data_IF_906997744977
#
_entry.id   IF_906997744977
#
_cell.length_a   1.000
_cell.length_b   1.000
_cell.length_c   1.000
_cell.angle_alpha   90.00
_cell.angle_beta   90.00
_cell.angle_gamma   90.00
#
_symmetry.space_group_name_H-M   'P 1'
#
loop_
_entity.id
_entity.type
_entity.pdbx_description
1 polymer ?
#
# COMPACT_ATOMS: atom_id res chain seq x y z
N UNK A 1 2.01 12.31 -11.12
CA UNK A 1 2.70 10.87 -10.18
C UNK A 1 3.75 10.09 -10.82
N UNK A 2 4.50 10.07 -10.47
CA UNK A 2 5.61 8.60 -11.29
C UNK A 2 5.78 7.75 -9.67
N UNK A 3 5.24 6.64 -10.24
CA UNK A 3 5.56 5.40 -9.00
C UNK A 3 6.68 5.21 -8.86
N UNK A 4 7.90 5.38 -9.48
CA UNK A 4 9.28 5.35 -9.16
C UNK A 4 9.46 6.36 -8.14
N UNK A 5 9.06 7.00 -7.74
CA UNK A 5 9.28 8.35 -6.26
C UNK A 5 8.35 7.51 -5.25
N UNK A 6 7.70 6.31 -5.49
CA UNK A 6 6.75 6.47 -4.14
C UNK A 6 8.50 5.19 -3.36
N UNK A 7 8.12 5.51 -2.02
CA UNK A 7 8.90 5.07 -0.98
C UNK A 7 7.95 3.88 -0.38
N UNK A 8 8.26 2.67 -0.96
CA UNK A 8 8.00 1.34 -0.07
C UNK A 8 8.32 0.91 1.25
N UNK A 9 7.20 0.70 1.96
CA UNK A 9 8.01 -0.49 2.82
C UNK A 9 7.09 -1.44 3.57
N UNK A 10 7.62 -2.84 3.49
CA UNK A 10 6.57 -3.85 3.75
C UNK A 10 7.02 -4.42 5.09
N UNK A 11 5.86 -4.80 5.51
CA UNK A 11 5.99 -5.24 7.15
C UNK A 11 5.66 -6.46 7.31
N UNK A 12 5.65 -7.62 7.69
CA UNK A 12 5.47 -8.87 7.97
C UNK A 12 5.31 -9.41 9.66
N UNK A 13 4.16 -9.53 9.95
CA UNK A 13 3.94 -10.33 11.67
C UNK A 13 3.34 -11.20 11.52
N UNK A 14 3.43 -12.07 12.43
CA UNK A 14 2.57 -13.31 12.72
C UNK A 14 1.72 -13.80 11.69
N UNK A 15 2.35 -13.47 10.28
CA UNK A 15 1.96 -13.78 8.97
C UNK A 15 0.98 -13.10 7.98
N UNK A 16 0.61 -11.75 8.93
CA UNK A 16 0.08 -10.72 8.41
C UNK A 16 1.19 -9.92 7.26
N UNK A 17 0.63 -9.67 6.07
CA UNK A 17 1.54 -8.44 5.45
C UNK A 17 1.29 -7.33 5.15
N UNK A 18 1.59 -6.40 5.44
CA UNK A 18 1.09 -4.48 5.68
C UNK A 18 2.41 -4.09 4.74
N UNK A 19 1.48 -3.18 3.60
CA UNK A 19 2.02 -2.23 2.54
C UNK A 19 1.94 -0.83 3.65
N UNK A 20 3.09 -0.19 3.37
CA UNK A 20 3.13 1.08 3.65
C UNK A 20 3.73 1.69 1.98
N UNK A 21 3.19 2.67 1.46
CA UNK A 21 3.28 3.86 0.81
C UNK A 21 3.53 5.21 0.97
N UNK A 22 5.26 6.12 0.97
CA UNK A 22 4.96 7.24 1.33
C UNK A 22 5.24 7.97 -0.14
N UNK A 23 4.35 8.93 -0.35
CA UNK A 23 4.65 9.48 -1.46
C UNK A 23 4.65 11.24 -0.91
N UNK A 24 5.40 12.13 -1.89
CA UNK A 24 5.27 13.16 -1.40
C UNK A 24 4.04 13.94 -1.72
N UNK A 25 3.48 15.26 -1.12
CA UNK A 25 1.95 15.63 -1.38
C UNK A 25 2.28 16.42 -2.72
N UNK A 26 3.23 17.06 -3.07
CA UNK A 26 3.56 17.78 -4.81
C UNK A 26 3.34 16.71 -5.66
N UNK A 27 3.70 15.66 -5.08
CA UNK A 27 4.18 14.43 -6.54
C UNK A 27 2.32 13.64 -6.37
N UNK A 28 2.04 13.14 -5.35
CA UNK A 28 0.70 12.82 -5.28
C UNK A 28 -0.47 14.37 -6.27
N UNK A 29 -0.51 15.23 -5.31
CA UNK A 29 -1.12 16.37 -6.39
C UNK A 29 -0.88 16.80 -8.17
N UNK A 30 0.30 16.24 -8.28
CA UNK A 30 0.62 15.63 -10.13
C UNK A 30 -1.12 15.45 -10.78
N UNK A 31 -1.44 14.58 -9.88
CA UNK A 31 -2.89 13.07 -11.03
C UNK A 31 -4.03 13.02 -9.66
N UNK A 32 -3.84 13.92 -8.37
CA UNK A 32 -5.03 13.73 -7.63
C UNK A 32 -5.04 15.19 -6.76
N UNK A 33 -6.62 15.33 -6.39
CA UNK A 33 -7.29 16.44 -5.60
C UNK A 33 -7.72 16.40 -4.66
N UNK A 34 -7.77 14.73 -4.27
CA UNK A 34 -8.73 14.29 -3.23
C UNK A 34 -7.92 12.92 -2.38
N UNK A 35 -8.39 13.08 -1.14
CA UNK A 35 -7.24 11.84 -0.35
C UNK A 35 -8.64 11.45 0.35
N UNK A 36 -9.08 10.48 -0.76
CA UNK A 36 -10.05 9.02 0.02
C UNK A 36 -9.27 7.89 -0.45
N UNK A 37 -9.92 6.74 0.22
CA UNK A 37 -9.75 5.41 0.59
C UNK A 37 -9.86 4.84 -1.41
N UNK A 38 -10.79 5.41 -1.89
CA UNK A 38 -10.89 4.88 -3.15
C UNK A 38 -9.97 5.00 -4.27
N UNK A 39 -9.61 6.22 -4.15
CA UNK A 39 -8.38 6.66 -4.96
C UNK A 39 -6.96 6.10 -4.65
N UNK A 40 -6.23 5.56 -3.31
CA UNK A 40 -5.80 5.22 -2.26
C UNK A 40 -5.86 3.98 -2.78
N UNK A 41 -6.69 2.57 -2.65
CA UNK A 41 -6.98 1.76 -3.49
C UNK A 41 -6.09 1.00 -5.02
N UNK A 42 -6.81 2.15 -5.92
CA UNK A 42 -6.33 2.55 -7.28
C UNK A 42 -4.98 2.37 -7.01
N UNK A 43 -4.21 3.38 -6.34
CA UNK A 43 -2.45 3.57 -6.29
C UNK A 43 -2.05 2.29 -6.21
N UNK A 44 -2.78 1.67 -4.99
CA UNK A 44 -1.95 0.78 -4.37
C UNK A 44 -1.99 -0.42 -5.66
N UNK A 45 -3.23 -0.88 -5.68
CA UNK A 45 -3.55 -1.95 -7.22
C UNK A 45 -2.48 -1.76 -8.03
N UNK A 46 -2.31 -0.54 -8.61
CA UNK A 46 -1.37 0.10 -9.84
C UNK A 46 -0.41 0.05 -9.43
N UNK A 47 0.66 0.24 -8.46
CA UNK A 47 1.80 -0.05 -7.63
C UNK A 47 2.33 -1.36 -7.88
N UNK A 48 1.04 -2.23 -6.93
CA UNK A 48 1.43 -3.84 -7.22
C UNK A 48 1.58 -4.13 -8.72
N UNK A 49 0.34 -3.41 -9.69
CA UNK A 49 0.69 -4.46 -10.96
C UNK A 49 2.06 -3.76 -11.52
N UNK A 50 2.15 -2.81 -11.11
CA UNK A 50 3.82 -2.27 -12.04
C UNK A 50 5.02 -2.94 -11.47
N UNK A 51 4.94 -3.50 -10.08
CA UNK A 51 5.08 -5.22 -10.21
C UNK A 51 6.00 -5.89 -10.06
N UNK A 52 4.73 -6.54 -10.87
CA UNK A 52 4.38 -7.81 -11.00
C UNK A 52 3.96 -8.75 -9.78
N UNK A 53 3.62 -8.00 -8.69
CA UNK A 53 2.79 -8.15 -7.18
C UNK A 53 1.56 -8.54 -7.49
N UNK A 54 1.34 -10.08 -6.91
CA UNK A 54 0.04 -10.30 -6.90
C UNK A 54 -0.59 -10.09 -5.81
N UNK A 55 -0.31 -9.73 -5.31
CA UNK A 55 -0.34 -9.03 -3.89
C UNK A 55 -1.66 -8.36 -3.71
N UNK A 56 -3.20 -9.09 -3.02
CA UNK A 56 -4.61 -8.34 -3.29
C UNK A 56 -4.53 -7.54 -1.74
N UNK A 57 -4.49 -6.19 -2.32
CA UNK A 57 -4.93 -5.26 -1.00
C UNK A 57 -5.47 -4.98 -0.62
N UNK A 58 -6.41 -4.68 0.74
CA UNK A 58 -7.44 -4.87 1.53
C UNK A 58 -7.49 -3.69 2.65
N UNK A 59 -8.42 -2.79 3.56
CA UNK A 59 -8.14 -2.28 4.49
C UNK A 59 -7.11 -0.65 4.51
N UNK A 60 -7.23 -0.47 2.85
CA UNK A 60 -6.47 0.72 2.33
C UNK A 60 -6.65 2.03 2.78
N UNK A 61 -6.28 2.45 3.62
CA UNK A 61 -6.40 3.81 4.09
C UNK A 61 -4.92 4.66 3.74
N UNK A 62 -5.48 6.07 3.53
CA UNK A 62 -4.80 7.65 2.94
C UNK A 62 -4.89 8.41 4.34
N UNK A 63 -3.56 8.98 4.53
CA UNK A 63 -3.34 9.71 5.55
C UNK A 63 -2.53 10.79 4.98
N UNK A 64 -2.87 11.63 5.49
CA UNK A 64 -2.04 13.17 5.20
C UNK A 64 -0.91 13.41 6.20
N UNK A 65 0.01 13.48 6.26
CA UNK A 65 0.79 14.28 7.18
C UNK A 65 1.43 15.24 6.93
N UNK A 66 0.57 16.68 7.33
CA UNK A 66 0.52 18.09 6.87
C UNK A 66 2.05 18.73 7.26
N UNK A 67 2.71 17.98 8.56
CA UNK A 67 3.73 18.62 9.15
C UNK A 67 5.32 17.94 8.17
N UNK A 68 4.74 17.35 7.41
CA UNK A 68 5.85 16.94 6.11
C UNK A 68 5.33 17.02 5.19
N UNK A 69 4.80 17.44 4.65
CA UNK A 69 4.26 17.07 3.06
C UNK A 69 4.23 15.61 2.76
N UNK A 70 3.80 15.21 2.67
CA UNK A 70 3.86 13.38 3.02
C UNK A 70 2.48 12.92 3.15
N UNK A 71 2.03 11.86 2.16
CA UNK A 71 1.06 11.19 1.69
C UNK A 71 1.27 9.79 2.48
N UNK A 72 1.03 9.38 2.79
CA UNK A 72 1.15 7.83 3.48
C UNK A 72 -0.13 7.00 3.20
N UNK A 73 0.13 6.30 2.42
CA UNK A 73 -1.44 4.81 1.96
C UNK A 73 -0.61 3.66 2.74
N UNK A 74 -1.78 2.83 3.24
CA UNK A 74 -2.05 1.78 4.20
C UNK A 74 -2.56 0.72 3.46
N UNK A 75 -1.97 -0.64 3.54
CA UNK A 75 -2.88 -1.35 2.87
C UNK A 75 -2.22 -3.09 4.00
N UNK A 76 -3.58 -3.83 3.71
CA UNK A 76 -3.46 -5.54 4.29
C UNK A 76 -2.97 -6.16 2.77
N UNK A 77 -2.08 -6.80 2.93
CA UNK A 77 -2.08 -7.62 1.56
C UNK A 77 -1.60 -9.05 1.53
N UNK A 78 -2.72 -9.71 0.57
CA UNK A 78 -3.11 -10.73 0.62
C UNK A 78 -2.91 -11.87 -0.39
N UNK A 79 -1.97 -12.69 0.11
CA UNK A 79 -1.55 -13.61 -1.54
C UNK A 79 -2.02 -14.78 -1.49
N UNK A 80 -2.31 -14.98 -2.77
CA UNK A 80 -2.93 -16.11 -2.92
C UNK A 80 -2.35 -17.90 -2.56
N UNK A 81 -2.26 -18.67 -1.92
CA UNK A 81 -1.63 -19.20 -0.57
C UNK A 81 -1.00 -19.31 0.49
N UNK A 82 -0.81 -18.12 0.56
CA UNK A 82 -0.87 -17.78 2.14
C UNK A 82 -1.90 -17.85 3.08
N UNK A 83 -2.88 -18.94 2.46
CA UNK A 83 -3.75 -19.58 3.50
C UNK A 83 -2.85 -20.72 3.86
N UNK A 84 -1.62 -20.60 4.68
CA UNK A 84 -0.65 -21.53 5.61
C UNK A 84 -1.89 -21.54 6.47
N UNK A 85 -2.75 -22.46 6.74
CA UNK A 85 -3.49 -23.01 8.02
C UNK A 85 -2.27 -23.41 9.18
N UNK A 86 -2.35 -23.13 10.10
CA UNK A 86 -0.90 -22.57 10.78
C UNK A 86 -0.26 -23.92 11.13
N UNK A 87 0.60 -24.31 10.61
CA UNK A 87 1.57 -25.87 11.22
C UNK A 87 1.16 -25.73 12.58
N UNK A 88 -0.07 -27.06 12.86
CA UNK A 88 -0.03 -27.76 13.98
C UNK A 88 1.29 -28.82 14.09
N UNK A 89 2.09 -28.03 15.19
CA UNK A 89 3.41 -28.98 15.68
C UNK A 89 2.67 -30.25 16.35
N UNK A 90 2.42 -31.18 15.89
CA UNK A 90 2.00 -32.19 16.90
C UNK A 90 3.46 -33.07 17.19
#
# INVERSE_FOLDING_TARGET
MKFENIIERRIVDGGEHRLILEISADEYKEDYDKYDDDTATNIVIEHLQRRGDDGRPSNVKIHHEHENDIIKITANIHYLGNDHTGYLFR
#
